data_IF_454326521266
#
_entry.id   IF_454326521266
#
_cell.length_a   1.000
_cell.length_b   1.000
_cell.length_c   1.000
_cell.angle_alpha   90.00
_cell.angle_beta   90.00
_cell.angle_gamma   90.00
#
_symmetry.space_group_name_H-M   'P 1'
#
loop_
_entity.id
_entity.type
_entity.pdbx_description
1 polymer ?
#
# COMPACT_ATOMS: atom_id res chain seq x y z
N UNK A 1 -5.06 -50.96 -24.44
CA UNK A 1 -4.57 -49.85 -23.27
C UNK A 1 -5.69 -48.58 -22.79
N UNK A 2 -5.55 -49.07 -21.17
CA UNK A 2 -6.75 -48.00 -20.99
C UNK A 2 -6.87 -46.86 -21.15
N UNK A 3 -7.82 -46.43 -20.58
CA UNK A 3 -8.33 -44.94 -21.30
C UNK A 3 -7.32 -43.82 -20.38
N UNK A 4 -7.21 -44.46 -19.18
CA UNK A 4 -6.07 -43.49 -18.00
C UNK A 4 -4.71 -43.32 -19.10
N UNK A 5 -4.14 -44.92 -19.14
CA UNK A 5 -3.04 -45.02 -20.00
C UNK A 5 -2.56 -44.01 -20.82
N UNK A 6 -3.53 -43.72 -21.65
CA UNK A 6 -3.73 -42.68 -23.25
C UNK A 6 -3.46 -41.84 -22.94
N UNK A 7 -4.09 -40.98 -22.04
CA UNK A 7 -4.32 -39.74 -21.33
C UNK A 7 -2.69 -39.43 -21.05
N UNK A 8 -2.64 -40.04 -19.58
CA UNK A 8 -1.25 -39.73 -19.30
C UNK A 8 -0.07 -39.96 -19.78
N UNK A 9 -0.02 -40.88 -21.12
CA UNK A 9 0.85 -40.60 -22.97
C UNK A 9 0.75 -39.29 -23.39
N UNK A 10 -0.40 -38.69 -23.60
CA UNK A 10 -0.68 -37.95 -23.76
C UNK A 10 0.21 -36.42 -23.10
N UNK A 11 -0.64 -36.25 -21.73
CA UNK A 11 -0.28 -35.39 -20.55
C UNK A 11 1.93 -35.75 -20.72
N UNK A 12 2.21 -37.15 -20.55
CA UNK A 12 3.60 -36.72 -20.61
C UNK A 12 4.44 -36.33 -21.98
N UNK A 13 3.86 -36.00 -23.06
CA UNK A 13 4.62 -36.06 -24.06
C UNK A 13 3.54 -34.39 -24.47
N UNK A 14 2.60 -33.76 -24.16
CA UNK A 14 2.38 -32.72 -24.19
C UNK A 14 2.44 -31.65 -23.04
N UNK A 15 2.36 -31.87 -21.89
CA UNK A 15 2.15 -30.64 -20.72
C UNK A 15 3.40 -29.99 -21.22
N UNK A 16 4.61 -29.78 -20.88
CA UNK A 16 5.76 -29.09 -21.03
C UNK A 16 5.60 -28.21 -22.36
N UNK A 17 4.98 -29.11 -23.37
CA UNK A 17 4.76 -28.18 -24.88
C UNK A 17 3.37 -26.88 -24.90
N UNK A 18 2.48 -27.91 -24.54
CA UNK A 18 1.03 -26.74 -24.41
C UNK A 18 0.77 -26.17 -23.29
N UNK A 19 1.46 -26.28 -22.28
CA UNK A 19 1.45 -25.52 -21.16
C UNK A 19 2.56 -24.54 -20.44
N UNK A 20 2.47 -23.38 -20.97
CA UNK A 20 3.88 -22.63 -20.82
C UNK A 20 4.14 -22.67 -19.20
N UNK A 21 5.77 -22.46 -19.62
CA UNK A 21 6.09 -22.68 -17.35
C UNK A 21 5.96 -23.95 -17.00
N UNK A 22 5.61 -24.84 -17.40
CA UNK A 22 4.89 -26.42 -16.83
C UNK A 22 6.12 -27.40 -16.57
N UNK A 23 5.93 -27.60 -15.45
CA UNK A 23 6.68 -28.79 -14.90
C UNK A 23 6.31 -30.10 -14.47
N UNK A 24 6.26 -31.08 -15.17
CA UNK A 24 5.76 -32.12 -14.94
C UNK A 24 6.34 -33.23 -13.86
N UNK A 25 6.23 -33.61 -12.55
CA UNK A 25 6.84 -33.71 -11.60
C UNK A 25 6.61 -35.25 -11.37
N UNK A 26 5.50 -35.93 -11.60
CA UNK A 26 4.80 -37.25 -11.30
C UNK A 26 3.77 -37.69 -12.49
N UNK A 27 3.74 -38.65 -13.26
CA UNK A 27 2.87 -38.81 -14.06
C UNK A 27 2.60 -40.10 -14.34
N UNK A 28 1.91 -40.98 -12.68
CA UNK A 28 1.48 -42.37 -12.73
C UNK A 28 0.09 -42.41 -12.94
N UNK A 29 -0.76 -43.78 -12.74
CA UNK A 29 -2.30 -43.81 -12.76
C UNK A 29 -2.72 -43.60 -11.29
N UNK A 30 -1.88 -43.47 -10.38
CA UNK A 30 -2.17 -43.06 -8.62
C UNK A 30 -2.01 -41.68 -8.81
N UNK A 31 -1.39 -40.79 -9.53
CA UNK A 31 -1.66 -39.63 -8.99
C UNK A 31 -0.76 -38.50 -10.76
N UNK A 32 -0.99 -37.85 -10.96
CA UNK A 32 -0.60 -36.24 -12.00
C UNK A 32 -0.09 -35.61 -10.94
N UNK A 33 1.04 -34.95 -11.03
CA UNK A 33 1.97 -33.61 -10.37
C UNK A 33 2.56 -33.19 -11.31
N UNK A 34 1.84 -31.51 -11.25
CA UNK A 34 2.61 -30.96 -12.47
C UNK A 34 2.56 -29.38 -11.85
N UNK A 35 4.15 -28.97 -11.43
CA UNK A 35 4.06 -27.17 -11.36
C UNK A 35 4.13 -26.43 -12.34
N UNK A 36 3.07 -25.48 -11.79
CA UNK A 36 3.34 -24.21 -13.06
C UNK A 36 3.42 -22.93 -12.53
N UNK A 37 4.62 -22.71 -13.04
CA UNK A 37 5.50 -21.22 -12.62
C UNK A 37 5.23 -20.17 -13.58
N UNK A 38 4.97 -19.20 -13.43
CA UNK A 38 4.87 -17.56 -14.04
C UNK A 38 5.74 -16.65 -13.81
N UNK A 39 5.72 -16.71 -12.25
CA UNK A 39 6.86 -15.89 -12.04
C UNK A 39 7.02 -16.91 -10.63
N UNK A 40 8.04 -15.98 -10.04
CA UNK A 40 8.54 -16.53 -8.53
C UNK A 40 7.82 -16.95 -7.32
N UNK A 41 6.83 -15.77 -7.53
CA UNK A 41 5.49 -15.77 -6.24
C UNK A 41 3.88 -16.60 -7.55
N UNK A 42 4.15 -16.28 -8.14
CA UNK A 42 3.41 -16.88 -9.53
C UNK A 42 3.53 -18.55 -9.55
N UNK A 43 3.80 -19.30 -8.59
CA UNK A 43 4.02 -20.54 -8.44
C UNK A 43 2.80 -21.43 -8.07
N UNK A 44 2.31 -22.52 -8.86
CA UNK A 44 1.31 -23.76 -8.40
C UNK A 44 1.23 -24.99 -8.74
N UNK A 45 1.16 -25.85 -7.46
CA UNK A 45 1.49 -27.29 -7.84
C UNK A 45 0.11 -28.15 -7.74
N UNK A 46 0.14 -28.89 -8.91
CA UNK A 46 -1.57 -29.23 -9.37
C UNK A 46 -0.89 -30.24 -9.14
N UNK A 47 -2.00 -31.32 -7.94
CA UNK A 47 -2.12 -32.38 -7.48
C UNK A 47 -3.46 -33.16 -8.26
N UNK A 48 -3.26 -33.81 -9.14
CA UNK A 48 -4.86 -34.59 -9.78
C UNK A 48 -4.57 -36.21 -9.46
N UNK A 49 -5.80 -36.77 -9.01
CA UNK A 49 -6.23 -37.68 -8.43
C UNK A 49 -7.63 -38.43 -9.51
N UNK A 50 -6.85 -39.65 -10.30
CA UNK A 50 -8.67 -40.50 -11.06
C UNK A 50 -9.40 -40.99 -9.98
N UNK A 51 -10.33 -40.15 -10.19
CA UNK A 51 -11.68 -41.05 -9.82
C UNK A 51 -11.82 -42.54 -10.08
N UNK A 52 -12.49 -43.24 -9.42
CA UNK A 52 -12.99 -44.91 -9.72
C UNK A 52 -13.53 -45.08 -11.04
N UNK A 53 -14.21 -44.00 -11.44
CA UNK A 53 -15.15 -43.96 -12.51
C UNK A 53 -14.69 -43.63 -13.46
N UNK A 54 -13.57 -42.82 -13.49
CA UNK A 54 -13.00 -41.69 -14.63
C UNK A 54 -13.26 -42.34 -16.08
N UNK A 55 -13.36 -42.18 -17.18
CA UNK A 55 -13.37 -40.40 -17.35
C UNK A 55 -15.36 -39.71 -16.83
N UNK A 56 -15.69 -41.05 -16.11
CA UNK A 56 -17.42 -40.55 -16.34
C UNK A 56 -17.69 -39.92 -14.77
N UNK A 57 -16.95 -39.80 -14.28
CA UNK A 57 -16.89 -38.98 -12.86
C UNK A 57 -15.54 -38.14 -13.18
N UNK A 58 -15.47 -36.40 -12.40
CA UNK A 58 -14.26 -35.79 -12.33
C UNK A 58 -13.05 -36.15 -11.31
N UNK A 59 -12.33 -35.60 -11.73
CA UNK A 59 -10.59 -35.60 -11.54
C UNK A 59 -10.95 -34.94 -9.94
N UNK A 60 -10.07 -35.51 -9.25
CA UNK A 60 -9.77 -34.71 -7.49
C UNK A 60 -8.69 -34.46 -8.41
N UNK A 61 -9.04 -32.98 -7.76
CA UNK A 61 -7.75 -31.78 -7.59
C UNK A 61 -7.53 -31.11 -6.27
N UNK A 62 -6.29 -31.04 -6.27
CA UNK A 62 -5.95 -30.39 -4.86
C UNK A 62 -4.41 -29.41 -5.24
N UNK A 63 -4.79 -27.87 -5.07
CA UNK A 63 -3.80 -27.01 -5.51
C UNK A 63 -3.04 -26.63 -4.52
N UNK A 64 -1.36 -26.06 -4.09
CA UNK A 64 -0.58 -26.17 -3.58
C UNK A 64 0.38 -24.76 -3.84
N UNK A 65 0.55 -24.04 -2.96
CA UNK A 65 1.87 -22.97 -3.37
C UNK A 65 2.61 -22.75 -1.93
N UNK A 66 3.45 -21.98 -2.40
CA UNK A 66 4.26 -21.70 -1.21
C UNK A 66 4.22 -20.06 -1.20
N UNK A 67 3.82 -19.24 -1.90
CA UNK A 67 3.95 -17.77 -1.91
C UNK A 67 2.30 -17.20 -2.13
N UNK A 68 1.48 -18.22 -3.12
CA UNK A 68 -0.10 -17.75 -3.03
C UNK A 68 -0.94 -18.13 -1.84
N UNK A 69 -1.96 -17.41 -1.32
CA UNK A 69 -3.12 -17.51 -0.40
C UNK A 69 -3.59 -19.00 -0.66
N UNK A 70 -4.11 -19.50 0.45
CA UNK A 70 -4.79 -20.78 0.86
C UNK A 70 -6.32 -21.09 0.21
N UNK A 71 -6.92 -19.49 0.86
CA UNK A 71 -8.00 -19.12 0.42
C UNK A 71 -8.59 -19.09 -1.11
N UNK A 72 -7.20 -18.48 -1.52
CA UNK A 72 -7.88 -18.23 -3.52
C UNK A 72 -7.28 -19.82 -3.90
N UNK A 73 -6.64 -20.56 -3.36
CA UNK A 73 -6.12 -22.07 -3.94
C UNK A 73 -7.45 -22.63 -3.78
N UNK A 74 -7.69 -22.83 -2.39
CA UNK A 74 -9.67 -23.39 -1.95
C UNK A 74 -10.59 -22.73 -3.30
N UNK A 75 -11.02 -21.93 -3.22
CA UNK A 75 -11.42 -21.38 -4.38
C UNK A 75 -11.28 -21.58 -5.63
N UNK A 76 -9.99 -21.92 -6.18
CA UNK A 76 -9.79 -22.03 -7.80
C UNK A 76 -9.81 -23.75 -7.73
N UNK A 77 -9.69 -24.48 -6.84
CA UNK A 77 -10.07 -25.71 -6.56
C UNK A 77 -11.64 -26.12 -6.72
N UNK A 78 -12.34 -25.48 -6.12
CA UNK A 78 -13.52 -25.49 -6.84
C UNK A 78 -14.33 -25.30 -7.82
N UNK A 79 -13.50 -23.70 -8.40
CA UNK A 79 -13.88 -23.36 -9.71
C UNK A 79 -13.24 -24.97 -11.07
N UNK A 80 -12.25 -25.32 -10.27
CA UNK A 80 -11.34 -26.59 -11.72
C UNK A 80 -12.37 -27.79 -11.26
N UNK A 81 -12.92 -28.07 -10.06
CA UNK A 81 -13.80 -28.91 -9.89
C UNK A 81 -15.26 -28.61 -10.81
N UNK A 82 -15.98 -27.60 -10.91
CA UNK A 82 -16.97 -27.37 -11.57
C UNK A 82 -16.38 -27.52 -13.10
N UNK A 83 -15.30 -27.36 -13.38
CA UNK A 83 -14.69 -26.92 -15.10
C UNK A 83 -14.55 -28.91 -15.03
N UNK A 84 -14.29 -29.74 -14.45
CA UNK A 84 -14.09 -31.31 -14.87
C UNK A 84 -15.87 -31.90 -14.79
N UNK A 85 -16.60 -31.29 -14.43
CA UNK A 85 -18.03 -31.40 -14.35
C UNK A 85 -18.76 -31.25 -15.88
N UNK A 86 -18.18 -30.39 -16.57
CA UNK A 86 -18.19 -30.29 -18.13
C UNK A 86 -17.58 -31.08 -18.82
N UNK A 87 -16.71 -31.76 -18.82
CA UNK A 87 -15.88 -32.62 -19.07
C UNK A 87 -15.61 -33.91 -19.20
N UNK A 88 -16.87 -34.13 -18.67
CA UNK A 88 -17.41 -35.61 -18.29
C UNK A 88 -17.41 -36.72 -19.44
N UNK A 89 -16.71 -37.99 -19.37
CA UNK A 89 -16.46 -38.77 -20.84
C UNK A 89 -15.49 -38.16 -21.69
N UNK A 90 -14.71 -37.48 -21.12
CA UNK A 90 -13.49 -36.57 -22.02
C UNK A 90 -12.08 -37.29 -21.36
N UNK A 91 -11.08 -36.82 -21.49
CA UNK A 91 -9.90 -36.40 -21.22
C UNK A 91 -9.83 -34.96 -20.41
N UNK A 92 -9.36 -34.84 -19.20
CA UNK A 92 -9.57 -33.90 -18.38
C UNK A 92 -8.47 -33.09 -17.67
N UNK A 93 -7.38 -33.32 -18.24
CA UNK A 93 -5.87 -33.13 -17.23
C UNK A 93 -5.25 -32.35 -17.84
N UNK A 94 -5.23 -32.56 -19.53
CA UNK A 94 -5.21 -31.15 -20.26
C UNK A 94 -5.53 -30.17 -20.18
N UNK A 95 -7.01 -30.34 -20.41
CA UNK A 95 -7.78 -29.08 -20.19
C UNK A 95 -7.61 -28.16 -18.86
N UNK A 96 -8.04 -28.78 -17.92
CA UNK A 96 -7.72 -28.57 -16.56
C UNK A 96 -6.25 -27.75 -15.71
N UNK A 97 -5.23 -28.22 -16.81
CA UNK A 97 -4.15 -27.35 -16.48
C UNK A 97 -3.99 -26.54 -17.24
N UNK A 98 -4.14 -25.89 -18.59
CA UNK A 98 -4.22 -25.13 -19.71
C UNK A 98 -5.35 -24.13 -18.74
N UNK A 99 -6.45 -24.52 -18.63
CA UNK A 99 -7.39 -23.81 -17.22
C UNK A 99 -6.65 -23.05 -16.13
N UNK A 100 -6.33 -23.50 -15.38
CA UNK A 100 -5.08 -23.16 -14.30
C UNK A 100 -4.47 -22.06 -14.64
N UNK A 101 -3.23 -22.21 -15.79
CA UNK A 101 -2.83 -21.58 -16.48
C UNK A 101 -3.25 -20.20 -16.70
N UNK A 102 -4.14 -20.19 -17.62
CA UNK A 102 -4.90 -19.54 -18.21
C UNK A 102 -5.62 -18.26 -16.91
N UNK A 103 -5.82 -19.02 -15.65
CA UNK A 103 -5.90 -17.88 -14.64
C UNK A 103 -5.23 -17.42 -14.15
N UNK A 104 -3.95 -17.73 -14.35
CA UNK A 104 -2.78 -16.81 -13.54
C UNK A 104 -2.76 -16.19 -14.31
N UNK A 105 -2.27 -16.19 -15.77
CA UNK A 105 -2.30 -14.97 -16.65
C UNK A 105 -3.47 -13.93 -16.68
N UNK A 106 -4.64 -14.19 -16.88
CA UNK A 106 -5.50 -13.26 -16.41
C UNK A 106 -5.86 -12.57 -15.18
N UNK A 107 -5.71 -13.10 -14.09
CA UNK A 107 -5.02 -12.87 -12.75
C UNK A 107 -4.07 -12.29 -12.57
N UNK A 108 -3.23 -11.36 -12.75
CA UNK A 108 -1.86 -10.69 -11.79
C UNK A 108 -1.90 -10.44 -10.61
N UNK A 109 -2.78 -10.40 -10.06
CA UNK A 109 -3.05 -9.38 -8.41
C UNK A 109 -3.45 -10.86 -7.82
N UNK A 110 -3.51 -12.15 -8.08
CA UNK A 110 -3.26 -13.07 -7.42
C UNK A 110 -2.29 -13.10 -6.33
N UNK A 111 -1.00 -11.97 -6.28
CA UNK A 111 0.47 -12.78 -5.37
C UNK A 111 -0.05 -11.81 -4.23
N UNK A 112 -1.40 -10.92 -4.64
CA UNK A 112 -1.40 -9.98 -3.11
C UNK A 112 -2.74 -10.07 -2.68
N UNK A 113 -3.21 -11.03 -3.01
CA UNK A 113 -5.00 -11.72 -2.55
C UNK A 113 -5.37 -11.53 -1.08
N UNK A 114 -4.01 -11.64 -0.41
CA UNK A 114 -4.42 -11.50 1.40
C UNK A 114 -4.54 -10.17 1.37
N UNK A 115 -3.43 -9.17 0.98
CA UNK A 115 -3.26 -7.88 1.32
C UNK A 115 -5.15 -7.08 0.55
N UNK A 116 -4.93 -7.35 -0.66
CA UNK A 116 -6.36 -7.36 -1.25
C UNK A 116 -7.59 -7.28 -0.09
N UNK A 117 -7.32 -8.17 0.23
CA UNK A 117 -8.66 -8.98 1.32
C UNK A 117 -8.75 -8.45 2.47
N UNK A 118 -7.32 -8.22 3.26
CA UNK A 118 -7.35 -6.82 4.13
C UNK A 118 -7.54 -6.00 3.87
N UNK A 119 -7.07 -5.70 2.96
CA UNK A 119 -7.57 -3.80 2.78
C UNK A 119 -8.76 -3.36 2.41
N UNK A 120 -9.87 -4.54 1.93
CA UNK A 120 -11.11 -4.03 1.60
C UNK A 120 -11.88 -4.16 2.81
N UNK A 121 -11.45 -5.04 4.44
CA UNK A 121 -12.07 -4.82 5.98
C UNK A 121 -11.54 -3.86 6.24
N UNK A 122 -10.89 -2.87 5.55
CA UNK A 122 -10.56 -1.66 6.03
C UNK A 122 -11.62 -0.40 5.42
N UNK A 123 -11.59 -0.30 4.47
CA UNK A 123 -12.28 0.36 3.60
C UNK A 123 -14.19 0.86 4.74
N UNK A 124 -14.12 2.51 4.05
CA UNK A 124 -15.67 2.37 4.89
C UNK A 124 -16.31 2.52 3.61
N UNK A 125 -18.01 3.04 3.63
CA UNK A 125 -18.64 3.02 2.69
C UNK A 125 -18.38 3.46 1.23
N UNK A 126 -17.76 4.98 1.94
CA UNK A 126 -17.53 5.44 0.36
C UNK A 126 -16.29 6.02 -0.45
N UNK A 127 -15.70 4.93 0.17
CA UNK A 127 -14.58 4.22 -0.11
C UNK A 127 -14.39 3.36 -1.31
N UNK A 128 -13.23 3.22 -2.51
CA UNK A 128 -13.35 2.08 -3.75
C UNK A 128 -12.25 1.71 -3.72
N UNK A 129 -12.47 0.10 -3.85
CA UNK A 129 -11.29 -0.22 -4.32
C UNK A 129 -11.43 -1.33 -5.50
N UNK A 130 -11.33 -1.02 -6.62
CA UNK A 130 -11.24 -1.00 -8.25
C UNK A 130 -9.90 -1.86 -8.61
N UNK A 131 -10.35 -3.56 -8.90
CA UNK A 131 -9.25 -4.40 -9.24
C UNK A 131 -8.89 -4.40 -10.77
N UNK A 132 -8.14 -3.86 -11.46
CA UNK A 132 -7.48 -4.11 -12.58
C UNK A 132 -6.56 -5.08 -12.86
N UNK A 133 -7.27 -6.50 -13.04
CA UNK A 133 -6.49 -7.62 -13.29
C UNK A 133 -5.62 -7.52 -14.39
N UNK A 134 -5.77 -7.32 -15.90
CA UNK A 134 -5.17 -7.06 -16.58
C UNK A 134 -4.36 -5.95 -17.11
N UNK A 135 -4.25 -4.89 -16.30
CA UNK A 135 -3.49 -4.12 -16.66
C UNK A 135 -2.41 -4.45 -14.94
N UNK A 136 -2.74 -5.26 -14.42
CA UNK A 136 -1.57 -5.59 -12.32
C UNK A 136 -1.98 -4.33 -11.59
N UNK A 137 -3.15 -3.87 -12.17
CA UNK A 137 -3.39 -2.53 -11.32
C UNK A 137 -4.85 -2.28 -10.12
N UNK A 138 -4.52 -1.71 -9.38
CA UNK A 138 -5.53 -1.70 -8.39
C UNK A 138 -5.68 0.22 -7.98
N UNK A 139 -6.77 0.12 -8.65
CA UNK A 139 -7.58 1.96 -8.42
C UNK A 139 -8.11 1.90 -7.28
N UNK A 140 -7.45 2.80 -6.16
CA UNK A 140 -8.28 3.29 -4.98
C UNK A 140 -8.87 4.91 -4.87
N UNK A 141 -9.63 5.49 -4.66
CA UNK A 141 -10.64 6.44 -3.95
C UNK A 141 -10.81 6.22 -2.28
N UNK A 142 -10.34 6.92 -2.02
CA UNK A 142 -10.98 7.25 0.13
C UNK A 142 -11.62 8.63 0.08
N UNK A 143 -12.26 8.59 0.68
CA UNK A 143 -13.13 9.99 0.90
C UNK A 143 -13.44 10.34 2.68
N UNK A 144 -13.80 11.34 2.75
CA UNK A 144 -14.02 11.66 4.36
C UNK A 144 -14.13 13.35 4.52
N UNK A 145 -15.55 13.46 4.43
CA UNK A 145 -16.60 14.29 4.30
C UNK A 145 -16.31 14.69 2.67
N UNK A 146 -15.66 16.17 2.09
CA UNK A 146 -15.71 16.77 1.28
C UNK A 146 -14.23 16.33 0.44
N UNK A 147 -13.76 15.68 1.01
CA UNK A 147 -12.39 15.42 1.04
C UNK A 147 -11.73 14.25 0.33
N UNK A 148 -11.05 13.64 -0.66
CA UNK A 148 -11.21 12.73 -1.52
C UNK A 148 -9.60 12.91 -2.12
N UNK A 149 -8.95 11.35 -2.21
CA UNK A 149 -7.81 11.06 -2.69
C UNK A 149 -8.16 9.91 -3.59
N UNK A 150 -7.90 9.99 -4.95
CA UNK A 150 -7.79 8.76 -5.50
C UNK A 150 -6.06 8.74 -6.44
N UNK A 151 -6.02 7.09 -6.31
CA UNK A 151 -4.95 6.41 -6.81
C UNK A 151 -4.94 5.33 -7.92
N UNK A 152 -4.01 5.17 -8.49
CA UNK A 152 -3.79 3.90 -9.34
C UNK A 152 -2.01 3.45 -8.39
N UNK A 153 -2.50 2.21 -8.05
CA UNK A 153 -1.15 1.64 -7.53
C UNK A 153 -0.97 0.36 -8.28
N UNK A 154 0.03 0.30 -9.11
CA UNK A 154 0.93 -0.73 -10.07
C UNK A 154 1.58 -1.78 -9.15
N UNK A 155 0.91 -3.39 -9.34
CA UNK A 155 1.95 -4.34 -8.63
C UNK A 155 2.73 -5.24 -9.71
N UNK A 156 4.24 -4.75 -9.53
CA UNK A 156 4.94 -5.13 -10.63
C UNK A 156 4.71 -7.00 -10.61
N UNK A 157 5.75 -7.54 -11.34
CA UNK A 157 4.89 -9.35 -11.84
C UNK A 157 6.20 -10.08 -11.12
N UNK A 158 7.53 -9.17 -10.63
CA UNK A 158 8.27 -9.72 -9.45
C UNK A 158 8.01 -9.31 -8.30
N UNK A 159 6.85 -8.72 -7.91
CA UNK A 159 6.35 -8.87 -6.82
C UNK A 159 6.16 -9.89 -5.73
N UNK A 160 6.33 -9.84 -4.13
CA UNK A 160 7.13 -8.70 -3.24
C UNK A 160 8.57 -8.40 -3.50
N UNK A 161 9.37 -8.68 -4.45
CA UNK A 161 10.76 -8.22 -4.71
C UNK A 161 10.98 -6.88 -5.05
N UNK A 162 10.26 -6.05 -6.15
CA UNK A 162 10.00 -4.91 -6.48
C UNK A 162 8.54 -4.42 -5.57
N UNK A 163 8.31 -3.48 -4.92
CA UNK A 163 7.73 -2.68 -4.74
C UNK A 163 6.35 -2.20 -5.64
N UNK A 164 5.03 -1.37 -5.46
CA UNK A 164 4.60 -1.13 -5.61
C UNK A 164 4.34 0.13 -5.99
N UNK A 165 3.90 0.58 -6.88
CA UNK A 165 4.22 2.26 -7.48
C UNK A 165 2.70 2.74 -8.11
N UNK A 166 2.97 3.99 -7.52
CA UNK A 166 2.18 4.96 -6.90
C UNK A 166 1.82 5.84 -8.08
N UNK A 167 1.04 5.91 -9.16
CA UNK A 167 0.83 6.37 -10.08
C UNK A 167 -1.01 7.61 -10.21
N UNK A 168 -0.62 7.86 -11.05
CA UNK A 168 -2.20 9.11 -11.49
C UNK A 168 -3.00 9.59 -10.07
N UNK A 169 -2.35 9.83 -9.34
CA UNK A 169 -2.83 10.73 -8.04
C UNK A 169 -3.75 11.98 -8.29
N UNK A 170 -4.71 11.87 -7.45
CA UNK A 170 -6.05 13.02 -8.03
C UNK A 170 -6.80 13.22 -6.50
N UNK A 171 -6.25 14.72 -6.18
CA UNK A 171 -7.06 15.17 -4.90
C UNK A 171 -7.03 16.71 -4.79
N UNK A 172 -7.98 16.78 -3.89
CA UNK A 172 -7.97 18.21 -3.24
C UNK A 172 -7.89 18.69 -2.01
N UNK A 173 -6.56 18.16 -1.49
CA UNK A 173 -5.98 18.37 -0.39
C UNK A 173 -4.95 19.57 -0.93
N UNK A 174 -4.93 20.42 -0.15
CA UNK A 174 -3.85 21.17 -0.35
C UNK A 174 -2.78 20.37 -0.60
N UNK A 175 -1.74 21.53 -1.82
CA UNK A 175 0.11 20.91 -2.31
C UNK A 175 1.03 20.20 -1.29
N UNK A 176 1.03 20.40 -0.52
CA UNK A 176 1.79 19.34 0.92
C UNK A 176 1.09 18.60 0.89
N UNK A 177 0.25 18.35 1.38
CA UNK A 177 -0.46 16.76 1.64
C UNK A 177 -0.17 15.59 0.33
N UNK A 178 -0.30 16.59 -1.06
CA UNK A 178 -0.06 15.90 -2.15
C UNK A 178 1.52 15.14 -1.90
N UNK A 179 2.35 15.86 -1.57
CA UNK A 179 3.74 15.67 -1.29
C UNK A 179 3.93 14.39 -0.74
N UNK A 180 3.06 14.40 0.88
CA UNK A 180 3.55 13.71 1.38
C UNK A 180 2.86 12.43 1.79
N UNK A 181 1.09 12.40 0.53
CA UNK A 181 1.09 10.80 0.52
C UNK A 181 2.01 10.05 -0.46
N UNK A 182 1.93 10.84 -1.76
CA UNK A 182 3.00 10.24 -2.53
C UNK A 182 4.34 9.90 -2.07
N UNK A 183 5.50 10.82 -1.13
CA UNK A 183 6.19 10.97 -1.03
C UNK A 183 6.68 9.72 0.13
N UNK A 184 5.93 9.90 1.42
CA UNK A 184 5.88 8.60 2.02
C UNK A 184 5.19 7.32 1.71
N UNK A 185 4.35 7.41 0.91
CA UNK A 185 3.53 6.11 0.43
C UNK A 185 4.79 5.33 -0.60
N UNK A 186 5.61 6.16 -1.21
CA UNK A 186 6.93 6.07 -2.11
C UNK A 186 7.74 5.08 -0.91
N UNK A 187 8.37 5.84 -0.22
CA UNK A 187 9.12 5.57 1.11
C UNK A 187 8.58 4.21 1.44
N UNK A 188 7.21 3.90 2.26
CA UNK A 188 6.94 3.15 3.10
C UNK A 188 6.74 1.53 1.63
N UNK A 189 6.60 1.95 0.28
CA UNK A 189 6.81 1.10 -0.63
C UNK A 189 8.65 0.41 -0.69
N UNK A 190 9.26 1.10 -0.67
CA UNK A 190 10.54 0.70 -0.71
C UNK A 190 11.31 0.26 0.31
N UNK A 191 11.00 0.62 1.98
CA UNK A 191 11.42 0.33 2.97
C UNK A 191 10.44 -1.69 2.87
N UNK A 192 9.60 -1.53 2.21
CA UNK A 192 9.35 -3.14 2.26
C UNK A 192 10.03 -3.92 1.21
N UNK A 193 11.13 -3.41 0.86
CA UNK A 193 12.06 -4.26 -0.72
C UNK A 193 13.15 -4.28 -0.94
N UNK A 194 13.73 -2.94 -0.38
CA UNK A 194 15.42 -2.31 -0.24
C UNK A 194 15.74 -2.58 1.78
N UNK A 195 16.85 -2.77 1.74
CA UNK A 195 17.25 -2.42 3.19
C UNK A 195 17.31 -1.14 3.85
N UNK A 196 16.85 -0.81 4.88
CA UNK A 196 17.21 0.42 5.74
C UNK A 196 18.53 1.41 5.50
N UNK A 197 18.29 2.62 5.23
CA UNK A 197 19.80 3.40 4.57
C UNK A 197 20.84 3.20 5.83
N UNK A 198 20.31 3.49 6.71
CA UNK A 198 21.08 2.96 7.82
C UNK A 198 21.23 1.52 8.70
N UNK A 199 22.20 0.76 7.92
CA UNK A 199 22.47 -0.57 8.84
C UNK A 199 22.86 -0.66 10.12
N UNK A 200 21.90 -0.44 11.06
CA UNK A 200 21.96 -0.72 12.66
C UNK A 200 21.78 -2.02 13.13
N UNK A 201 21.21 -3.05 12.07
CA UNK A 201 21.10 -4.40 12.16
C UNK A 201 22.21 -5.71 11.44
N UNK A 202 22.65 -6.49 12.19
CA UNK A 202 22.83 -7.86 11.85
C UNK A 202 22.14 -8.67 10.70
N UNK A 203 20.95 -8.78 10.74
CA UNK A 203 19.95 -9.59 9.94
C UNK A 203 19.82 -9.41 8.32
N UNK A 204 20.17 -10.10 7.93
CA UNK A 204 20.11 -10.58 6.65
C UNK A 204 18.59 -9.42 6.17
N UNK A 205 18.39 -8.92 5.39
CA UNK A 205 17.08 -8.25 4.45
C UNK A 205 16.61 -8.97 3.99
N UNK A 206 15.33 -9.13 4.10
CA UNK A 206 14.19 -9.87 3.54
C UNK A 206 13.08 -9.28 2.58
N UNK A 207 12.82 -9.13 1.67
CA UNK A 207 11.54 -8.29 1.03
C UNK A 207 10.10 -8.72 1.56
N UNK A 208 9.16 -8.19 2.04
CA UNK A 208 8.05 -8.19 1.93
C UNK A 208 7.00 -7.76 1.33
N UNK A 209 5.71 -7.75 1.28
CA UNK A 209 4.66 -7.25 0.25
C UNK A 209 4.68 -5.94 1.27
N UNK A 210 4.10 -5.28 0.51
CA UNK A 210 3.67 -3.32 0.59
C UNK A 210 2.60 -3.11 0.29
N UNK A 211 1.61 -3.57 -0.43
CA UNK A 211 0.10 -3.14 -1.02
C UNK A 211 0.00 -2.57 -0.24
N UNK A 212 -0.22 -3.38 1.26
CA UNK A 212 -1.46 -3.19 2.27
C UNK A 212 -0.85 -2.30 2.95
N UNK A 213 0.80 -2.27 3.40
CA UNK A 213 1.26 -0.81 3.90
C UNK A 213 1.13 0.30 3.69
N UNK A 214 1.35 0.09 1.72
CA UNK A 214 1.24 1.66 1.56
C UNK A 214 -0.54 2.02 1.10
N UNK A 215 -1.65 1.07 0.79
CA UNK A 215 -2.83 1.46 0.69
C UNK A 215 -3.18 2.27 2.81
N UNK A 216 -2.83 0.77 3.52
CA UNK A 216 -3.62 1.59 5.01
C UNK A 216 -2.99 3.03 5.60
N UNK A 217 -1.93 3.02 5.20
CA UNK A 217 -1.17 4.24 4.80
C UNK A 217 -1.88 5.55 4.42
N UNK A 218 -2.01 5.56 3.60
CA UNK A 218 -3.31 6.11 2.61
C UNK A 218 -4.43 6.60 3.39
N UNK A 219 -5.25 5.56 3.36
CA UNK A 219 -6.70 5.31 4.19
C UNK A 219 -6.75 6.15 5.41
N UNK A 220 -5.43 6.11 6.42
CA UNK A 220 -5.36 6.34 8.19
C UNK A 220 -4.79 7.82 7.40
N UNK A 221 -4.22 8.36 6.45
CA UNK A 221 -3.72 9.66 6.43
C UNK A 221 -5.16 10.60 5.75
N UNK A 222 -5.23 10.16 5.03
CA UNK A 222 -6.72 11.08 3.96
C UNK A 222 -7.91 10.73 5.12
N UNK A 223 -8.29 9.92 6.03
CA UNK A 223 -9.28 10.05 6.99
C UNK A 223 -8.74 10.77 8.52
N UNK A 224 -7.88 10.94 8.94
CA UNK A 224 -7.32 11.41 10.34
C UNK A 224 -7.35 12.96 9.52
N UNK A 225 -6.58 13.34 8.63
CA UNK A 225 -6.22 14.56 8.26
C UNK A 225 -6.71 15.43 8.40
N UNK A 226 -8.35 15.29 7.93
CA UNK A 226 -9.28 16.32 8.22
C UNK A 226 -9.84 16.99 9.68
N UNK A 227 -9.58 16.10 10.21
CA UNK A 227 -9.82 16.02 11.65
C UNK A 227 -8.95 16.34 12.55
N UNK A 228 -7.36 16.94 12.11
CA UNK A 228 -6.44 17.16 12.99
C UNK A 228 -6.27 18.37 13.38
N UNK A 229 -6.19 19.00 14.40
CA UNK A 229 -6.13 20.20 14.92
C UNK A 229 -4.83 20.89 14.90
N UNK A 230 -4.46 21.85 14.96
CA UNK A 230 -2.96 23.07 15.09
C UNK A 230 -3.02 22.67 16.56
N UNK A 231 -1.25 22.48 16.63
CA UNK A 231 -0.82 22.07 18.19
C UNK A 231 -0.50 22.83 18.82
N UNK A 232 -0.78 24.30 17.63
CA UNK A 232 -0.70 25.77 18.81
C UNK A 232 -1.99 26.76 19.11
N UNK A 233 -2.85 26.64 18.32
CA UNK A 233 -4.04 27.43 18.73
C UNK A 233 -5.49 26.27 18.97
N UNK A 234 -5.25 25.14 18.44
CA UNK A 234 -6.11 23.92 18.99
C UNK A 234 -7.12 23.66 17.92
N UNK A 235 -7.23 24.71 17.13
CA UNK A 235 -8.67 25.04 15.63
C UNK A 235 -8.08 23.92 14.81
N UNK A 236 -8.91 23.38 13.73
CA UNK A 236 -9.00 22.60 13.00
C UNK A 236 -8.09 23.06 12.24
N UNK A 237 -7.10 22.41 11.56
CA UNK A 237 -6.11 22.54 10.76
C UNK A 237 -6.93 22.87 8.85
N UNK A 238 -7.44 21.82 8.63
CA UNK A 238 -8.43 22.30 7.32
C UNK A 238 -9.69 22.62 7.44
N UNK A 239 -9.98 23.29 6.33
CA UNK A 239 -11.85 23.65 6.59
C UNK A 239 -13.01 22.63 6.51
N UNK A 240 -13.48 22.77 6.29
CA UNK A 240 -15.07 21.48 5.79
C UNK A 240 -15.20 21.38 4.69
N UNK A 241 -15.00 22.24 4.02
CA UNK A 241 -15.15 22.64 2.60
C UNK A 241 -13.60 22.98 2.13
N UNK A 242 -12.95 21.56 0.88
CA UNK A 242 -11.69 22.13 0.44
C UNK A 242 -11.19 23.30 -0.51
N UNK A 243 -12.40 24.08 -0.88
CA UNK A 243 -11.92 25.27 -1.88
C UNK A 243 -11.57 26.07 -0.82
N UNK A 244 -11.85 26.09 0.26
CA UNK A 244 -11.80 27.52 1.27
C UNK A 244 -10.10 27.19 2.08
N UNK A 245 -9.38 25.81 1.51
CA UNK A 245 -8.29 25.82 1.80
C UNK A 245 -6.79 26.28 1.61
N UNK A 246 -6.11 27.50 2.44
CA UNK A 246 -5.57 28.11 2.03
C UNK A 246 -4.03 27.28 1.04
N UNK A 247 -3.47 27.77 -0.27
CA UNK A 247 -2.60 27.15 -1.21
C UNK A 247 -1.69 28.11 -0.97
N UNK A 248 -1.79 29.36 -0.69
CA UNK A 248 -0.58 30.01 -1.14
C UNK A 248 0.45 29.89 0.70
N UNK A 249 1.17 29.28 0.58
CA UNK A 249 2.29 28.77 1.02
C UNK A 249 3.15 30.15 2.52
N UNK A 250 2.99 31.28 1.63
CA UNK A 250 3.25 32.53 2.55
C UNK A 250 1.92 32.93 3.65
N UNK A 251 0.84 32.83 3.42
CA UNK A 251 -0.37 33.25 4.15
C UNK A 251 -0.29 32.26 5.30
N UNK A 252 -1.31 33.50 6.41
CA UNK A 252 -0.54 33.27 7.82
C UNK A 252 -1.88 31.64 8.16
N UNK A 253 -2.57 31.83 7.70
CA UNK A 253 -4.05 30.40 7.83
C UNK A 253 -3.18 28.79 7.07
N UNK A 254 -2.36 29.26 5.99
CA UNK A 254 -1.30 28.10 5.50
C UNK A 254 -0.75 27.09 6.24
N UNK A 255 -1.32 25.83 6.07
CA UNK A 255 -1.19 24.47 7.24
C UNK A 255 0.16 24.10 6.55
N UNK A 256 0.98 24.03 7.64
CA UNK A 256 2.54 23.22 8.29
C UNK A 256 2.50 22.19 8.79
N UNK A 257 3.05 21.08 7.48
CA UNK A 257 3.15 19.87 8.20
C UNK A 257 4.85 19.37 8.97
N UNK A 258 5.42 19.53 10.01
CA UNK A 258 6.24 19.22 10.45
C UNK A 258 7.09 17.88 10.55
N UNK A 259 8.19 17.73 10.51
CA UNK A 259 8.86 16.54 10.80
C UNK A 259 8.11 15.39 11.25
N UNK A 260 7.75 15.68 12.98
CA UNK A 260 7.46 15.12 13.59
C UNK A 260 5.80 14.58 13.68
N UNK A 261 5.23 14.94 12.43
CA UNK A 261 4.22 14.85 11.49
C UNK A 261 2.97 15.45 11.95
N UNK A 262 3.08 16.51 13.02
CA UNK A 262 2.19 17.28 13.64
C UNK A 262 1.52 18.56 12.85
N UNK A 263 0.50 19.03 12.86
CA UNK A 263 0.22 20.47 11.86
C UNK A 263 0.16 21.35 12.94
N UNK A 264 0.76 22.70 11.83
CA UNK A 264 0.34 24.16 12.79
C UNK A 264 -0.17 24.98 11.52
N UNK A 265 -0.86 25.98 11.67
CA UNK A 265 -1.31 27.47 10.91
C UNK A 265 0.40 28.21 10.56
N UNK A 266 0.48 28.45 9.47
CA UNK A 266 1.69 28.82 9.54
C UNK A 266 1.75 30.21 10.43
N UNK A 267 0.59 31.09 10.87
CA UNK A 267 1.02 31.98 11.71
C UNK A 267 1.05 31.39 13.01
N UNK A 268 0.94 30.29 13.33
CA UNK A 268 1.19 30.01 14.59
C UNK A 268 2.23 29.42 15.08
N UNK A 269 2.76 28.68 13.90
CA UNK A 269 4.38 28.34 13.75
C UNK A 269 5.14 28.94 13.98
N UNK A 270 4.95 30.74 13.08
CA UNK A 270 5.94 31.25 13.75
C UNK A 270 5.93 32.32 14.99
N UNK A 271 4.91 32.32 15.32
CA UNK A 271 4.53 32.79 16.71
C UNK A 271 5.63 31.55 17.66
N UNK A 272 5.34 30.57 17.42
CA UNK A 272 5.70 29.63 18.57
C UNK A 272 7.24 29.61 18.69
N UNK A 273 7.46 29.50 17.26
CA UNK A 273 9.22 29.92 17.06
C UNK A 273 9.83 30.68 17.81
N UNK A 274 8.72 32.10 17.65
CA UNK A 274 9.43 33.49 17.97
C UNK A 274 9.18 33.67 19.86
N UNK A 275 8.17 33.12 20.68
CA UNK A 275 8.31 32.97 21.76
C UNK A 275 9.06 31.99 22.35
N UNK A 276 9.47 32.32 23.84
CA UNK A 276 10.10 31.86 24.76
C UNK A 276 9.36 30.70 25.16
N UNK A 277 9.91 29.32 25.52
CA UNK A 277 11.56 29.30 25.84
C UNK A 277 11.75 29.08 24.34
N UNK A 278 13.28 28.94 24.47
CA UNK A 278 14.27 28.47 22.88
C UNK A 278 15.12 27.84 23.64
N UNK A 279 15.20 27.56 24.78
CA UNK A 279 16.72 26.58 25.34
C UNK A 279 16.07 25.33 25.17
N UNK A 280 17.15 24.42 24.56
CA UNK A 280 17.44 23.18 24.17
C UNK A 280 16.55 23.03 22.81
N UNK A 281 16.40 23.98 22.15
CA UNK A 281 15.27 24.00 21.07
C UNK A 281 13.45 24.03 20.96
N UNK A 282 12.90 24.48 20.41
CA UNK A 282 11.85 24.64 20.28
C UNK A 282 10.93 23.27 20.00
N UNK A 283 10.45 22.30 20.73
CA UNK A 283 10.25 21.41 21.49
C UNK A 283 8.73 21.49 20.71
N UNK A 284 7.74 20.61 19.94
CA UNK A 284 6.57 20.10 19.68
C UNK A 284 5.52 19.83 20.65
N UNK A 285 4.63 20.69 21.19
CA UNK A 285 3.96 20.79 22.15
C UNK A 285 3.34 19.10 22.94
N UNK A 286 2.82 18.12 21.75
CA UNK A 286 2.32 17.06 21.91
C UNK A 286 3.19 15.85 21.39
N UNK A 287 4.36 15.95 20.80
CA UNK A 287 5.46 14.52 20.59
C UNK A 287 6.75 14.92 21.85
N UNK A 288 6.81 16.35 21.99
CA UNK A 288 8.21 16.37 22.89
C UNK A 288 9.45 16.63 21.63
N UNK A 289 8.66 16.10 20.31
CA UNK A 289 10.76 15.97 19.38
C UNK A 289 10.75 17.60 19.05
N UNK A 290 12.01 17.83 18.81
CA UNK A 290 12.85 18.62 18.46
C UNK A 290 11.82 18.93 17.11
N UNK A 291 11.22 20.44 17.01
CA UNK A 291 11.00 21.07 15.63
C UNK A 291 12.14 21.36 14.95
N UNK A 292 12.10 20.78 13.81
CA UNK A 292 13.37 21.53 12.64
C UNK A 292 12.72 21.99 11.20
N UNK A 293 12.44 23.26 11.04
CA UNK A 293 11.93 23.67 10.06
C UNK A 293 12.86 24.09 8.79
N UNK A 294 12.77 24.00 7.60
CA UNK A 294 13.75 24.84 6.93
C UNK A 294 13.66 26.58 6.84
N UNK A 295 12.53 26.75 7.09
CA UNK A 295 12.56 28.21 7.21
C UNK A 295 13.14 28.96 8.28
N UNK A 296 13.13 29.02 9.27
CA UNK A 296 13.57 28.66 10.63
C UNK A 296 14.70 28.13 11.04
N UNK A 297 16.33 28.19 11.17
CA UNK A 297 17.19 28.18 10.63
C UNK A 297 18.24 29.30 11.50
N UNK A 298 17.55 29.10 12.92
CA UNK A 298 18.07 30.48 14.02
C UNK A 298 18.83 29.71 15.33
N UNK A 299 19.44 29.77 15.56
CA UNK A 299 20.14 29.14 17.11
C UNK A 299 19.17 30.04 18.13
N UNK A 300 19.36 28.86 19.25
CA UNK A 300 18.56 29.11 20.25
C UNK A 300 19.10 30.71 20.94
N UNK A 301 20.34 30.84 21.36
CA UNK A 301 20.49 31.78 21.83
C UNK A 301 20.54 33.21 20.55
N UNK A 302 20.56 33.37 19.45
CA UNK A 302 20.01 34.19 18.66
C UNK A 302 18.36 34.67 18.52
N UNK A 303 17.41 33.69 19.10
CA UNK A 303 16.55 33.84 19.25
C UNK A 303 15.94 34.43 20.15
N UNK A 304 16.93 34.22 21.46
CA UNK A 304 16.46 34.76 22.76
C UNK A 304 16.70 36.44 22.90
N UNK A 305 18.15 36.69 21.95
CA UNK A 305 18.63 37.75 21.80
C UNK A 305 17.98 38.78 21.15
N UNK A 306 16.76 38.55 20.54
CA UNK A 306 16.18 39.09 19.35
C UNK A 306 14.60 39.17 20.06
N UNK A 307 14.31 38.16 20.95
CA UNK A 307 13.31 38.37 21.47
C UNK A 307 13.00 39.21 22.86
N UNK A 308 14.31 39.02 23.58
CA UNK A 308 14.63 40.35 24.38
C UNK A 308 14.87 41.59 24.41
N UNK A 309 15.30 41.80 22.75
CA UNK A 309 15.28 43.43 22.48
C UNK A 309 14.25 43.40 21.83
N UNK A 310 12.86 42.76 21.42
CA UNK A 310 11.68 43.21 21.19
C UNK A 310 10.94 43.40 22.09
N UNK A 311 11.08 42.77 23.36
CA UNK A 311 10.60 42.79 24.34
C UNK A 311 10.78 44.18 25.39
N UNK A 312 12.04 44.43 25.25
CA UNK A 312 12.74 45.93 25.60
C UNK A 312 12.59 46.84 25.11
N UNK A 313 12.57 46.93 23.92
CA UNK A 313 11.55 48.06 23.09
C UNK A 313 10.07 48.35 23.29
N UNK A 314 9.57 47.30 23.75
CA UNK A 314 8.03 47.26 23.39
C UNK A 314 7.94 48.00 25.11
N UNK A 315 8.48 47.48 26.07
CA UNK A 315 8.43 48.27 27.56
C UNK A 315 9.36 49.74 27.48
N UNK A 316 9.61 49.64 26.52
CA UNK A 316 9.99 51.63 26.49
C UNK A 316 8.85 52.15 25.51
N UNK A 317 8.29 51.58 24.73
CA UNK A 317 7.51 52.56 23.78
C UNK A 317 5.96 52.35 25.31
N UNK A 318 5.67 51.87 26.19
CA UNK A 318 5.02 51.75 26.75
C UNK A 318 5.05 52.38 28.01
N UNK A 319 6.08 52.84 28.58
CA UNK A 319 6.46 53.85 29.33
C UNK A 319 6.62 55.19 29.01
N UNK A 320 6.72 55.26 27.98
CA UNK A 320 6.08 56.72 26.55
C UNK A 320 4.73 57.13 26.62
N UNK A 321 4.22 55.74 26.40
CA UNK A 321 2.74 56.05 26.40
C UNK A 321 2.21 56.00 27.51
N UNK A 322 2.36 55.43 29.02
CA UNK A 322 2.08 56.04 29.96
C UNK A 322 2.65 57.25 30.31
N UNK A 323 3.52 57.73 30.37
CA UNK A 323 4.30 59.63 30.26
C UNK A 323 3.50 60.36 29.63
N UNK A 324 2.89 60.09 28.49
CA UNK A 324 2.15 60.84 27.94
C UNK A 324 0.51 61.20 28.15
N UNK A 325 -0.04 60.17 28.94
CA UNK A 325 -1.19 60.07 30.22
C UNK A 325 -1.26 60.71 31.05
#
# INVERSE_FOLDING_TARGET
>A
MGFIDDELQEVSKLCQNVIDGSRLVSCVRTMVRVEITKTRCKTIIVCIQFSKDYPNTPLLIELKSKTLSVKLLDGLTEVCEKECKNLLGKAQVLPILKFIRNFIDENPLICCYDEISAIKEILEHDDELKLKQKYSCVSLKIQKGLYYFKAKIEVPDNYPVACVKLEDADTNFPSLFVRHFIGQGKELARQCVEPPLNKKSQSSFVPSPSLKVVISFLINSVKTLPQEHCQSCRQTCLPPNPENAETNETANMHVERLYCGHLFHLRCLVTFMKTPPFHGGKKCPTCRQRIYHNKWGVSDKLAEDRWAHEQARARELAEVEDFLK
#
